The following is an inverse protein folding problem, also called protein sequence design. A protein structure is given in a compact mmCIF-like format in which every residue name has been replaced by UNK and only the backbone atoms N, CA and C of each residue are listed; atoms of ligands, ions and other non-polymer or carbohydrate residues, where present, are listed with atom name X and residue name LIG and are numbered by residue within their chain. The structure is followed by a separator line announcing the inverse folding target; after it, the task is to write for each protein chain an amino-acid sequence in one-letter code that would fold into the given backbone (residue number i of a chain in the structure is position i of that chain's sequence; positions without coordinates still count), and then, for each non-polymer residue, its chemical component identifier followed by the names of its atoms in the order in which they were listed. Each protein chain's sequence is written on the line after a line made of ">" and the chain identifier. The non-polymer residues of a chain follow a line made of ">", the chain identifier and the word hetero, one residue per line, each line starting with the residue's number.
data_IF_746299122943
#
_entry.id   IF_746299122943
#
_cell.length_a   1.000
_cell.length_b   1.000
_cell.length_c   1.000
_cell.angle_alpha   90.00
_cell.angle_beta   90.00
_cell.angle_gamma   90.00
#
_symmetry.space_group_name_H-M   'P 1'
#
loop_
_entity.id
_entity.type
_entity.pdbx_description
1 polymer ?
#
# COMPACT_ATOMS: atom_id res chain seq x y z
N UNK A 1 -32.02 51.14 61.04
CA UNK A 1 -30.90 49.66 60.86
C UNK A 1 -31.42 49.08 59.53
N UNK A 2 -30.76 49.52 58.43
CA UNK A 2 -31.14 49.11 57.32
C UNK A 2 -30.50 47.40 56.72
N UNK A 3 -31.20 46.28 56.57
CA UNK A 3 -30.69 45.56 56.37
C UNK A 3 -30.80 45.00 54.27
N UNK A 4 -29.55 44.94 54.19
CA UNK A 4 -29.08 44.62 52.59
C UNK A 4 -28.82 43.33 52.70
N UNK A 5 -29.70 42.54 51.77
CA UNK A 5 -30.00 41.08 51.57
C UNK A 5 -29.39 41.18 50.06
N UNK A 6 -27.95 40.34 50.73
CA UNK A 6 -27.25 40.19 48.91
C UNK A 6 -27.75 38.86 48.33
N UNK A 7 -28.33 39.00 47.29
CA UNK A 7 -28.73 37.57 46.90
C UNK A 7 -27.93 37.20 45.38
N UNK A 8 -26.81 36.17 45.80
CA UNK A 8 -25.79 35.15 45.44
C UNK A 8 -26.62 34.75 44.22
N UNK A 9 -26.41 35.13 42.74
CA UNK A 9 -26.72 34.56 41.93
C UNK A 9 -25.64 33.15 41.53
N UNK A 10 -25.56 32.25 41.86
CA UNK A 10 -25.12 31.03 41.50
C UNK A 10 -25.20 30.87 39.68
N UNK A 11 -24.55 31.24 38.87
CA UNK A 11 -24.30 31.28 37.35
C UNK A 11 -23.68 29.58 37.58
N UNK A 12 -24.39 28.73 37.27
CA UNK A 12 -24.10 27.32 36.98
C UNK A 12 -23.28 27.86 35.40
N UNK A 13 -22.36 27.57 35.39
CA UNK A 13 -21.69 27.67 34.11
C UNK A 13 -21.77 26.03 33.54
N UNK A 14 -22.93 25.84 32.81
CA UNK A 14 -23.02 24.44 31.87
C UNK A 14 -21.60 24.80 31.16
N UNK A 15 -20.56 23.75 31.09
CA UNK A 15 -19.51 23.20 30.50
C UNK A 15 -19.99 22.36 29.31
N UNK A 16 -19.68 23.46 28.04
CA UNK A 16 -20.65 22.16 26.76
C UNK A 16 -19.94 20.93 26.80
N UNK A 17 -20.08 19.69 27.03
CA UNK A 17 -19.66 18.88 26.63
C UNK A 17 -19.43 18.64 25.41
N UNK A 18 -18.36 18.99 24.64
CA UNK A 18 -17.73 18.49 23.54
C UNK A 18 -17.85 16.86 23.66
N UNK A 19 -18.98 16.27 22.71
CA UNK A 19 -19.06 15.10 22.10
C UNK A 19 -17.70 15.07 21.23
N UNK A 20 -16.86 14.91 21.56
CA UNK A 20 -15.43 14.32 20.93
C UNK A 20 -16.31 12.90 20.02
N UNK A 21 -16.22 13.20 18.69
CA UNK A 21 -16.50 12.85 17.26
C UNK A 21 -14.91 12.43 17.18
N UNK A 22 -15.53 10.97 17.59
CA UNK A 22 -14.03 9.83 17.43
C UNK A 22 -13.59 9.56 16.23
N UNK A 23 -12.65 9.90 15.69
CA UNK A 23 -12.52 9.89 14.21
C UNK A 23 -11.75 8.50 14.12
N UNK A 24 -12.55 7.52 13.55
CA UNK A 24 -12.34 6.35 13.42
C UNK A 24 -10.76 6.62 12.12
N UNK A 25 -9.94 5.59 12.19
CA UNK A 25 -8.73 5.70 11.07
C UNK A 25 -9.04 4.94 9.88
N UNK A 26 -8.85 5.91 8.61
CA UNK A 26 -9.36 4.62 7.00
C UNK A 26 -7.96 4.02 6.46
N UNK A 27 -6.50 4.55 7.15
CA UNK A 27 -5.53 4.48 6.37
C UNK A 27 -4.38 4.35 7.99
N UNK A 28 -3.65 3.65 7.82
CA UNK A 28 -1.93 3.40 8.93
C UNK A 28 -1.72 4.47 9.12
N UNK A 29 -1.69 5.59 8.37
CA UNK A 29 -1.51 6.70 7.87
C UNK A 29 -2.30 7.59 9.08
N UNK A 30 -3.64 7.33 8.91
CA UNK A 30 -4.62 8.09 10.05
C UNK A 30 -4.24 7.37 11.09
N UNK A 31 -4.17 6.30 11.09
CA UNK A 31 -3.71 5.66 12.72
C UNK A 31 -2.43 6.32 13.20
N UNK A 32 -1.61 6.73 12.61
CA UNK A 32 -0.19 7.21 13.32
C UNK A 32 -0.55 8.84 13.55
N UNK A 33 -1.32 9.63 12.67
CA UNK A 33 -1.95 10.87 12.91
C UNK A 33 -2.91 11.13 14.08
N UNK A 34 -3.56 9.85 14.12
CA UNK A 34 -4.85 10.62 14.82
C UNK A 34 -4.96 9.43 16.29
N UNK A 35 -4.21 8.71 16.29
CA UNK A 35 -4.02 7.56 17.69
C UNK A 35 -2.16 7.34 17.81
N UNK A 36 -1.70 7.87 17.55
CA UNK A 36 -0.01 7.64 17.80
C UNK A 36 0.44 6.53 17.64
N UNK A 37 -0.06 5.55 16.27
CA UNK A 37 0.23 4.77 16.11
C UNK A 37 1.99 4.36 15.89
N UNK A 38 2.71 4.22 16.33
CA UNK A 38 4.13 3.94 15.82
C UNK A 38 4.92 2.58 15.25
N UNK A 39 3.82 1.69 16.02
CA UNK A 39 5.43 0.18 15.84
C UNK A 39 4.13 -0.63 14.39
N UNK A 40 4.87 -1.27 14.03
CA UNK A 40 4.89 -2.25 12.72
C UNK A 40 3.48 -3.08 13.71
N UNK A 41 2.96 -3.47 13.19
CA UNK A 41 1.67 -4.68 13.08
C UNK A 41 0.56 -4.33 12.82
N UNK A 42 -0.52 -5.68 13.14
CA UNK A 42 -1.97 -5.50 12.53
C UNK A 42 -2.81 -4.45 13.54
N UNK A 43 -3.44 -3.85 12.86
CA UNK A 43 -4.35 -2.44 13.31
C UNK A 43 -5.80 -2.73 13.00
N UNK A 44 -6.77 -2.23 13.47
CA UNK A 44 -8.04 -2.35 12.92
C UNK A 44 -8.09 -0.54 12.20
N UNK A 45 -8.58 -0.81 10.99
CA UNK A 45 -8.82 0.17 10.24
C UNK A 45 -10.32 0.13 9.90
N UNK A 46 -10.55 1.54 9.40
CA UNK A 46 -12.41 1.54 9.00
C UNK A 46 -12.34 1.61 7.51
N UNK A 47 -13.40 0.95 6.57
CA UNK A 47 -13.55 1.53 5.53
C UNK A 47 -14.57 2.45 5.23
N UNK A 48 -15.07 3.51 4.03
CA UNK A 48 -15.98 4.48 3.83
C UNK A 48 -16.95 4.53 4.25
N UNK A 49 -17.74 2.75 5.09
CA UNK A 49 -19.15 2.36 5.30
C UNK A 49 -18.73 2.35 6.94
N UNK A 50 -17.31 2.90 7.23
CA UNK A 50 -17.32 2.84 8.96
C UNK A 50 -17.21 1.27 9.28
N UNK A 51 -17.24 0.50 8.45
CA UNK A 51 -16.51 -1.13 9.26
C UNK A 51 -15.55 -1.49 9.03
N UNK A 52 -15.33 -1.81 10.52
CA UNK A 52 -14.02 -2.44 10.71
C UNK A 52 -12.82 -3.48 9.91
N UNK A 53 -11.95 -3.70 9.64
CA UNK A 53 -11.01 -4.45 8.88
C UNK A 53 -9.62 -4.40 9.56
N UNK A 54 -8.95 -5.60 9.78
CA UNK A 54 -7.95 -5.74 9.91
C UNK A 54 -6.85 -5.75 9.03
N UNK A 55 -5.88 -4.98 8.96
CA UNK A 55 -4.40 -4.79 7.71
C UNK A 55 -3.40 -4.62 8.73
N UNK A 56 -2.08 -4.80 7.74
CA UNK A 56 -0.67 -4.83 8.40
C UNK A 56 -0.51 -3.52 8.19
N UNK A 57 0.41 -2.50 9.56
CA UNK A 57 0.68 -1.17 9.55
C UNK A 57 2.10 -1.37 9.40
N UNK A 58 2.86 -0.53 8.28
CA UNK A 58 4.41 -0.79 8.48
C UNK A 58 4.59 0.90 8.52
N UNK A 59 5.46 1.63 9.54
CA UNK A 59 5.71 2.85 10.08
C UNK A 59 7.36 3.28 9.98
N UNK A 60 7.97 1.96 9.50
CA UNK A 60 9.43 1.97 9.94
C UNK A 60 10.00 1.48 8.66
N UNK A 61 9.85 0.85 7.42
CA UNK A 61 10.29 0.37 6.47
C UNK A 61 11.09 1.48 5.41
N UNK A 62 10.25 2.80 5.64
CA UNK A 62 10.39 3.73 4.36
C UNK A 62 10.56 5.01 5.94
N UNK A 63 11.50 5.42 6.09
CA UNK A 63 11.61 6.77 6.58
C UNK A 63 11.11 7.88 5.86
N UNK A 64 9.84 8.49 6.97
CA UNK A 64 9.36 9.53 6.64
C UNK A 64 7.52 8.96 5.37
N UNK A 65 7.68 7.53 5.45
CA UNK A 65 6.26 6.96 4.91
C UNK A 65 5.45 6.13 6.03
N UNK A 66 4.21 6.42 5.74
CA UNK A 66 3.45 5.23 6.15
C UNK A 66 2.62 4.25 5.67
N UNK A 67 2.36 2.91 5.75
CA UNK A 67 2.05 1.87 4.83
C UNK A 67 0.87 1.12 5.37
N UNK A 68 0.01 0.79 4.57
CA UNK A 68 -1.18 0.37 4.66
C UNK A 68 -1.37 -1.14 3.93
N UNK A 69 -1.21 -2.76 4.22
CA UNK A 69 -1.09 -3.36 3.48
C UNK A 69 -2.47 -3.57 2.79
N UNK A 70 -2.39 -4.11 1.34
CA UNK A 70 -3.89 -4.24 0.38
C UNK A 70 -3.96 -5.53 -0.01
N UNK A 71 -2.51 -5.97 -0.35
CA UNK A 71 -2.60 -7.58 -1.03
C UNK A 71 -1.24 -8.15 -0.35
N UNK A 72 -0.98 -8.93 -0.30
CA UNK A 72 0.33 -9.81 0.33
C UNK A 72 0.06 -11.52 -0.26
N UNK A 73 1.06 -12.12 -1.15
CA UNK A 73 0.65 -12.97 -2.20
C UNK A 73 2.52 -13.79 -2.18
N UNK A 74 2.52 -15.07 -1.63
CA UNK A 74 3.05 -16.05 -1.82
C UNK A 74 3.20 -16.37 -3.38
N UNK A 75 4.64 -16.72 -4.12
CA UNK A 75 5.03 -16.97 -5.39
C UNK A 75 3.72 -18.20 -5.96
N UNK A 76 3.79 -18.91 -5.13
CA UNK A 76 2.42 -20.08 -5.30
C UNK A 76 1.41 -19.59 -5.57
N UNK A 77 0.97 -18.51 -4.82
CA UNK A 77 -0.43 -17.88 -4.89
C UNK A 77 -1.14 -17.15 -5.85
N UNK A 78 0.18 -16.24 -6.02
CA UNK A 78 0.76 -15.10 -7.02
C UNK A 78 0.16 -15.63 -8.73
N UNK A 79 0.67 -16.83 -8.40
CA UNK A 79 1.01 -17.55 -10.05
C UNK A 79 -0.74 -18.09 -10.39
N UNK A 80 -1.53 -18.06 -9.12
CA UNK A 80 -3.20 -18.62 -9.60
C UNK A 80 -3.74 -17.89 -10.36
N UNK A 81 -4.59 -18.15 -11.40
CA UNK A 81 -5.83 -17.32 -11.98
C UNK A 81 -6.43 -16.00 -11.64
N UNK A 82 -6.98 -16.98 -10.11
CA UNK A 82 -7.91 -16.19 -9.37
C UNK A 82 -6.84 -14.86 -9.54
N UNK A 83 -5.48 -14.88 -8.75
CA UNK A 83 -4.63 -13.59 -8.20
C UNK A 83 -4.26 -12.94 -9.22
N UNK A 84 -4.20 -13.24 -10.92
CA UNK A 84 -3.72 -12.84 -12.01
C UNK A 84 -4.57 -11.75 -12.77
N UNK A 85 -4.75 -10.62 -11.30
CA UNK A 85 -5.85 -9.45 -11.67
C UNK A 85 -5.48 -8.24 -11.21
N UNK A 86 -5.51 -7.24 -11.91
CA UNK A 86 -5.51 -5.82 -11.53
C UNK A 86 -6.56 -5.43 -10.53
N UNK A 87 -6.22 -4.38 -9.39
CA UNK A 87 -6.80 -4.00 -8.28
C UNK A 87 -8.37 -3.09 -9.08
N UNK A 88 -8.17 -3.03 -10.29
CA UNK A 88 -9.82 -3.16 -10.94
C UNK A 88 -10.60 -4.25 -10.33
N UNK A 89 -10.00 -5.67 -9.97
CA UNK A 89 -10.95 -6.63 -10.10
C UNK A 89 -11.39 -6.84 -8.44
N UNK A 90 -12.56 -7.05 -8.13
CA UNK A 90 -12.79 -7.33 -6.46
C UNK A 90 -11.86 -8.59 -6.60
N UNK A 91 -11.17 -9.18 -6.02
CA UNK A 91 -10.82 -10.64 -5.59
C UNK A 91 -10.04 -10.57 -4.16
N UNK A 92 -10.91 -10.57 -3.41
CA UNK A 92 -10.36 -10.71 -1.90
C UNK A 92 -10.17 -11.88 -1.10
N UNK A 93 -9.50 -12.14 -0.40
CA UNK A 93 -9.24 -13.48 0.41
C UNK A 93 -10.66 -13.62 1.48
N UNK A 94 -10.99 -14.51 1.45
CA UNK A 94 -12.20 -14.95 2.45
C UNK A 94 -11.98 -15.35 4.07
N UNK A 95 -12.22 -14.49 4.91
CA UNK A 95 -12.48 -15.01 6.30
C UNK A 95 -11.73 -13.92 7.30
N UNK A 96 -11.65 -14.45 8.75
CA UNK A 96 -11.53 -13.24 9.60
C UNK A 96 -10.14 -13.13 9.84
N UNK A 97 -9.03 -13.82 9.43
CA UNK A 97 -7.65 -14.16 9.64
C UNK A 97 -6.89 -13.63 8.43
N UNK A 98 -5.90 -12.94 8.57
CA UNK A 98 -4.59 -12.77 7.42
C UNK A 98 -3.75 -13.71 7.76
N UNK A 99 -3.75 -14.33 6.46
CA UNK A 99 -3.32 -15.11 5.54
C UNK A 99 -2.00 -14.21 4.93
N UNK A 100 -0.57 -14.32 5.42
CA UNK A 100 0.15 -13.61 4.77
C UNK A 100 0.74 -13.47 3.65
N UNK A 101 0.56 -15.21 3.45
CA UNK A 101 0.57 -16.12 1.95
C UNK A 101 -0.58 -15.84 1.07
N UNK A 102 -1.53 -15.57 1.49
CA UNK A 102 -2.75 -15.16 0.64
C UNK A 102 -3.86 -14.69 1.61
N UNK A 103 -3.34 -13.38 1.21
CA UNK A 103 -4.30 -11.89 1.77
C UNK A 103 -4.15 -10.49 0.28
N UNK A 104 -5.71 -10.33 0.52
CA UNK A 104 -6.17 -9.25 -0.81
C UNK A 104 -7.22 -8.91 -0.41
N UNK A 105 -7.33 -7.42 0.29
CA UNK A 105 -8.50 -6.76 0.71
C UNK A 105 -9.34 -6.69 -0.23
N UNK A 106 -10.82 -6.31 -0.35
CA UNK A 106 -11.83 -5.76 -1.06
C UNK A 106 -11.41 -4.88 -1.91
N UNK A 107 -11.76 -4.74 -2.74
CA UNK A 107 -11.58 -3.95 -4.05
C UNK A 107 -11.84 -2.27 -3.28
N UNK A 108 -13.35 -2.02 -2.41
CA UNK A 108 -13.84 -1.13 -2.08
C UNK A 108 -13.27 -0.94 -0.74
N UNK A 109 -12.50 -1.72 -0.19
CA UNK A 109 -11.31 -1.31 1.12
C UNK A 109 -10.05 -0.53 0.95
N UNK A 110 -10.07 -1.22 -0.23
CA UNK A 110 -8.66 -0.87 -1.07
C UNK A 110 -8.83 0.73 -0.67
N UNK A 111 -10.08 0.80 -2.45
CA UNK A 111 -10.42 2.35 -2.64
C UNK A 111 -10.57 3.39 -1.50
N UNK A 112 -11.12 3.06 -0.41
CA UNK A 112 -11.37 3.74 0.67
C UNK A 112 -10.04 3.98 1.14
N UNK A 113 -8.88 3.25 1.44
CA UNK A 113 -7.90 3.33 1.50
C UNK A 113 -7.07 4.51 1.18
N UNK A 114 -7.08 4.43 -0.12
CA UNK A 114 -6.76 5.23 -1.27
C UNK A 114 -7.03 6.73 -1.03
N UNK A 115 -8.75 7.04 -0.80
CA UNK A 115 -9.35 8.13 -0.80
C UNK A 115 -9.26 8.41 0.44
N UNK A 116 -8.19 8.13 1.35
CA UNK A 116 -8.16 8.40 2.92
C UNK A 116 -7.24 9.65 2.66
N UNK A 117 -7.24 10.33 3.77
CA UNK A 117 -6.11 11.74 3.66
C UNK A 117 -5.18 11.69 3.66
N UNK A 118 -4.14 11.99 3.03
CA UNK A 118 -3.32 11.60 2.97
C UNK A 118 -2.17 10.27 2.06
N UNK A 119 -2.94 9.26 1.79
CA UNK A 119 -3.04 8.01 0.96
C UNK A 119 -2.91 8.54 -0.23
N UNK A 120 -1.26 9.09 -0.64
CA UNK A 120 -0.90 9.86 -1.75
C UNK A 120 -0.41 9.07 -3.07
N UNK A 121 0.75 7.37 -1.97
CA UNK A 121 1.29 6.57 -2.78
C UNK A 121 0.84 5.43 -2.69
N UNK A 122 1.75 4.36 -3.44
CA UNK A 122 1.65 3.00 -3.11
C UNK A 122 2.72 2.81 -3.65
N UNK A 123 3.04 1.45 -3.05
CA UNK A 123 4.40 0.46 -3.28
C UNK A 123 4.13 -1.13 -3.71
N UNK A 124 5.37 -1.78 -4.09
CA UNK A 124 5.50 -3.12 -3.93
C UNK A 124 6.82 -3.22 -3.37
N UNK A 125 6.59 -4.64 -2.41
CA UNK A 125 7.88 -4.89 -1.55
C UNK A 125 8.01 -6.20 -2.19
N UNK A 126 9.35 -7.25 -2.53
CA UNK A 126 9.60 -8.49 -2.51
C UNK A 126 9.97 -8.51 -0.31
N UNK A 127 9.32 -10.28 -0.38
CA UNK A 127 9.45 -10.57 0.90
C UNK A 127 9.74 -9.87 2.32
N UNK A 128 8.43 -9.01 3.03
CA UNK A 128 8.64 -7.94 3.55
C UNK A 128 8.31 -9.31 5.30
N UNK A 129 9.48 -8.70 5.99
CA UNK A 129 9.22 -9.72 6.90
C UNK A 129 8.43 -9.13 8.47
N UNK A 130 6.98 -9.77 9.01
CA UNK A 130 6.18 -9.00 9.66
C UNK A 130 7.08 -8.86 10.74
N UNK A 131 8.31 -9.67 11.48
CA UNK A 131 8.90 -10.08 12.95
C UNK A 131 9.89 -9.11 13.29
N UNK A 132 10.52 -8.44 11.87
CA UNK A 132 11.58 -7.53 11.84
C UNK A 132 11.54 -6.02 11.66
N UNK A 133 11.97 -5.48 12.59
CA UNK A 133 11.10 -3.57 12.86
C UNK A 133 11.16 -3.15 11.74
N UNK A 134 12.17 -3.47 10.48
CA UNK A 134 12.49 -2.68 9.60
C UNK A 134 11.50 -3.44 8.32
N UNK A 135 11.02 -4.19 8.71
CA UNK A 135 10.29 -4.92 7.66
C UNK A 135 10.66 -5.37 6.45
N UNK A 136 11.71 -4.91 6.21
CA UNK A 136 12.46 -4.99 4.66
C UNK A 136 14.39 -4.42 4.86
N UNK A 137 14.72 -5.61 4.63
CA UNK A 137 16.33 -5.54 4.57
C UNK A 137 16.74 -4.46 4.10
N UNK A 138 16.12 -4.65 3.01
CA UNK A 138 17.24 -3.19 2.01
C UNK A 138 15.33 -3.12 0.99
N UNK A 139 16.00 -1.96 0.08
CA UNK A 139 14.95 -1.99 -1.02
C UNK A 139 15.40 -2.49 -2.03
N UNK A 140 15.88 -3.80 -2.30
CA UNK A 140 15.86 -4.30 -3.54
C UNK A 140 14.43 -5.54 -3.71
N UNK A 141 14.40 -4.99 -5.01
CA UNK A 141 13.03 -5.52 -5.61
C UNK A 141 11.71 -5.11 -5.38
N UNK A 142 12.13 -3.59 -5.32
CA UNK A 142 11.16 -2.54 -5.10
C UNK A 142 10.33 -1.74 -5.84
N UNK A 143 9.45 -1.11 -5.52
CA UNK A 143 8.54 0.21 -6.22
C UNK A 143 8.01 1.22 -5.92
N UNK A 144 8.15 2.30 -6.02
CA UNK A 144 7.60 3.08 -4.79
C UNK A 144 6.72 3.90 -5.58
N UNK A 145 5.47 4.66 -6.14
CA UNK A 145 5.01 5.53 -7.08
C UNK A 145 3.90 6.30 -6.10
N UNK A 146 3.60 7.65 -6.51
CA UNK A 146 2.46 8.93 -6.45
C UNK A 146 1.56 8.14 -7.12
N UNK A 147 0.31 8.60 -6.68
CA UNK A 147 -1.16 7.90 -7.18
C UNK A 147 -1.58 9.26 -8.55
N UNK A 148 -0.63 10.09 -8.53
CA UNK A 148 -0.63 11.27 -9.30
C UNK A 148 0.13 11.11 -10.72
N UNK A 149 1.48 10.02 -10.20
CA UNK A 149 1.83 9.34 -11.60
C UNK A 149 1.36 7.99 -12.24
N UNK A 150 0.31 7.63 -11.64
CA UNK A 150 -0.24 6.59 -12.05
C UNK A 150 -1.60 6.32 -11.49
N UNK A 151 -2.24 7.30 -12.08
CA UNK A 151 -4.11 7.02 -11.48
C UNK A 151 -4.51 6.47 -12.38
N UNK A 152 -4.40 5.31 -12.91
CA UNK A 152 -5.38 4.19 -13.28
C UNK A 152 -5.12 3.23 -12.48
N UNK A 153 -4.52 3.08 -11.18
CA UNK A 153 -4.07 1.92 -10.40
C UNK A 153 -5.39 1.15 -10.12
N UNK A 154 -6.74 1.72 -9.92
CA UNK A 154 -8.06 1.11 -9.61
C UNK A 154 -8.99 0.89 -11.44
N UNK A 155 -8.08 1.10 -12.50
CA UNK A 155 -8.89 1.37 -14.05
C UNK A 155 -8.25 0.03 -14.50
N UNK A 156 -9.70 -0.57 -15.49
CA UNK A 156 -9.11 -1.82 -16.48
C UNK A 156 -8.78 -0.85 -17.63
N UNK A 157 -7.59 -0.61 -17.89
CA UNK A 157 -6.96 -0.56 -19.24
C UNK A 157 -5.93 -0.87 -19.87
N UNK A 158 -5.84 -2.03 -19.43
CA UNK A 158 -5.21 -3.03 -20.45
C UNK A 158 -3.54 -2.54 -21.44
N UNK A 159 -3.35 -1.79 -20.45
CA UNK A 159 -2.54 -0.95 -21.37
C UNK A 159 -1.00 -0.70 -20.32
N UNK A 160 -0.06 -0.01 -21.06
CA UNK A 160 1.08 0.12 -20.21
C UNK A 160 0.84 1.98 -20.21
N UNK A 161 1.66 2.79 -19.26
CA UNK A 161 1.73 3.93 -19.36
C UNK A 161 3.23 3.99 -18.57
N UNK A 162 3.86 5.20 -19.13
CA UNK A 162 5.20 5.78 -18.95
C UNK A 162 4.94 6.29 -17.37
N UNK A 163 5.76 5.55 -16.74
CA UNK A 163 5.19 6.51 -14.90
C UNK A 163 6.23 6.57 -14.46
N UNK A 164 6.03 8.13 -13.74
CA UNK A 164 7.33 8.39 -13.36
C UNK A 164 7.49 7.84 -11.86
N UNK A 165 8.49 7.29 -11.15
CA UNK A 165 8.81 6.18 -10.51
C UNK A 165 9.25 6.90 -8.96
N UNK A 166 8.99 7.20 -8.06
CA UNK A 166 9.82 7.77 -7.10
C UNK A 166 11.52 6.94 -6.60
N UNK A 167 11.46 6.16 -6.57
CA UNK A 167 12.14 4.82 -6.43
C UNK A 167 11.25 3.51 -6.96
N UNK A 168 12.50 3.11 -7.79
CA UNK A 168 12.26 1.51 -8.07
C UNK A 168 13.63 1.19 -8.09
N UNK A 169 13.69 -0.76 -7.40
CA UNK A 169 15.06 -1.33 -7.36
C UNK A 169 14.75 -2.95 -8.23
N UNK A 170 14.75 -2.98 -9.45
CA UNK A 170 15.07 -4.53 -9.92
C UNK A 170 16.28 -5.01 -9.81
N UNK A 171 16.43 -6.06 -8.91
CA UNK A 171 17.90 -6.76 -9.06
C UNK A 171 18.92 -6.23 -8.12
N UNK A 172 19.14 -5.36 -7.75
CA UNK A 172 19.98 -4.60 -6.84
C UNK A 172 19.92 -2.71 -8.15
N UNK A 173 19.47 -2.33 -9.56
CA UNK A 173 19.45 -1.55 -10.04
C UNK A 173 18.75 -0.83 -10.36
N UNK A 174 18.80 0.52 -9.62
CA UNK A 174 18.05 1.63 -9.02
C UNK A 174 17.42 2.35 -9.94
N UNK A 175 16.78 2.93 -10.01
CA UNK A 175 16.34 4.33 -10.79
C UNK A 175 15.32 5.32 -10.02
N UNK A 176 16.08 6.54 -9.92
CA UNK A 176 14.56 7.73 -9.17
C UNK A 176 13.73 8.88 -9.73
N UNK A 177 12.98 9.11 -9.80
CA UNK A 177 12.39 9.93 -10.47
C UNK A 177 12.55 9.80 -12.31
N UNK A 178 12.18 8.70 -12.59
CA UNK A 178 12.83 8.24 -14.32
C UNK A 178 11.12 7.68 -14.40
N UNK A 179 10.98 7.60 -16.05
CA UNK A 179 9.61 7.51 -16.33
C UNK A 179 10.10 5.96 -16.80
N UNK A 180 8.99 4.58 -16.26
CA UNK A 180 9.01 3.38 -16.28
C UNK A 180 7.98 2.92 -16.82
N UNK A 181 7.50 1.75 -17.96
CA UNK A 181 6.40 1.28 -18.74
C UNK A 181 6.02 0.52 -16.75
N UNK A 182 5.06 1.04 -16.66
CA UNK A 182 4.32 0.12 -15.62
C UNK A 182 2.96 -0.54 -16.66
N UNK A 183 2.57 -2.05 -16.33
CA UNK A 183 1.52 -2.55 -16.95
C UNK A 183 0.18 -2.44 -16.25
N UNK A 184 -0.79 -2.90 -16.72
CA UNK A 184 -2.12 -2.91 -15.76
C UNK A 184 -2.52 -4.21 -16.90
N UNK A 185 -2.80 -5.27 -16.71
CA UNK A 185 -3.01 -6.40 -17.48
C UNK A 185 -4.24 -6.86 -17.37
N UNK A 186 -5.39 -6.04 -16.87
CA UNK A 186 -7.02 -5.84 -16.64
C UNK A 186 -7.31 -7.68 -15.94
N UNK A 187 -7.72 -8.52 -16.85
CA UNK A 187 -7.88 -9.45 -16.33
C UNK A 187 -6.92 -10.61 -16.88
N UNK A 188 -5.73 -10.87 -17.52
CA UNK A 188 -5.08 -11.65 -17.79
C UNK A 188 -3.50 -11.55 -17.09
N UNK A 189 -3.13 -10.60 -16.47
CA UNK A 189 -2.25 -10.33 -15.18
C UNK A 189 -2.62 -9.20 -14.34
N UNK A 190 -1.60 -8.86 -13.04
CA UNK A 190 -2.14 -8.21 -12.45
C UNK A 190 -0.70 -6.25 -12.59
N UNK A 191 -0.83 -5.13 -12.07
CA UNK A 191 0.28 -4.40 -12.37
C UNK A 191 1.85 -5.26 -12.58
N UNK A 192 1.87 -4.74 -13.37
CA UNK A 192 3.57 -5.33 -13.63
C UNK A 192 4.66 -4.47 -14.00
N UNK A 193 6.03 -4.41 -13.80
CA UNK A 193 6.86 -4.16 -14.84
C UNK A 193 7.50 -4.90 -15.40
N UNK A 194 7.89 -4.64 -17.00
CA UNK A 194 8.27 -5.37 -18.18
C UNK A 194 9.42 -4.85 -18.29
N UNK A 195 11.00 -6.04 -17.49
CA UNK A 195 11.86 -5.25 -17.21
C UNK A 195 12.64 -5.35 -18.73
N UNK A 196 12.43 -6.49 -19.44
CA UNK A 196 13.38 -6.53 -20.56
C UNK A 196 12.83 -5.13 -21.63
N UNK A 197 11.50 -5.16 -21.72
CA UNK A 197 11.07 -3.81 -22.61
C UNK A 197 11.18 -2.68 -22.19
N UNK A 198 11.67 -2.05 -20.35
CA UNK A 198 11.64 -1.04 -20.24
C UNK A 198 13.32 0.00 -21.02
N UNK A 199 14.51 -1.30 -21.68
CA UNK A 199 15.47 -0.40 -22.38
C UNK A 199 14.72 0.35 -23.52
N UNK A 200 13.55 0.27 -24.05
CA UNK A 200 13.25 0.41 -25.72
C UNK A 200 12.53 1.63 -25.53
N UNK A 201 11.78 1.66 -24.17
CA UNK A 201 10.55 2.49 -23.95
C UNK A 201 10.66 3.98 -22.92
N UNK A 202 9.59 4.63 -22.87
CA UNK A 202 10.20 5.37 -21.30
C UNK A 202 11.29 6.36 -21.97
N UNK A 203 11.82 6.34 -20.29
CA UNK A 203 13.31 7.03 -19.86
C UNK A 203 14.78 5.42 -20.09
N UNK A 204 14.29 4.67 -21.36
CA UNK A 204 15.17 3.42 -21.79
C UNK A 204 15.91 3.12 -20.31
N UNK A 205 15.04 2.64 -19.07
CA UNK A 205 16.20 2.13 -18.11
C UNK A 205 16.45 0.79 -18.29
N UNK A 206 17.85 0.49 -18.40
CA UNK A 206 18.47 -0.74 -18.30
C UNK A 206 18.74 -1.52 -16.92
N UNK A 207 18.20 -2.58 -17.34
CA UNK A 207 18.72 -3.50 -16.38
C UNK A 207 19.09 -4.80 -17.04
N UNK A 208 20.84 -5.27 -16.39
CA UNK A 208 21.28 -6.40 -17.32
C UNK A 208 20.82 -7.62 -17.03
N UNK A 209 21.10 -8.33 -17.64
CA UNK A 209 21.24 -10.16 -17.62
C UNK A 209 19.30 -10.15 -17.62
N UNK A 210 18.87 -9.49 -18.36
CA UNK A 210 17.37 -9.60 -18.64
C UNK A 210 16.98 -11.15 -19.25
N UNK A 211 15.87 -11.72 -19.16
CA UNK A 211 15.65 -12.58 -19.89
C UNK A 211 14.29 -12.38 -20.89
N UNK A 212 13.41 -13.57 -21.47
CA UNK A 212 12.42 -12.88 -22.68
C UNK A 212 11.30 -12.88 -21.74
N UNK A 213 10.10 -11.71 -21.54
CA UNK A 213 9.60 -11.97 -20.74
C UNK A 213 10.04 -11.56 -19.66
N UNK A 214 10.89 -10.88 -18.68
CA UNK A 214 11.42 -10.70 -17.84
C UNK A 214 10.54 -10.16 -16.79
N UNK A 215 9.29 -10.25 -16.25
CA UNK A 215 8.55 -9.65 -15.72
C UNK A 215 9.12 -9.64 -14.10
N UNK A 216 8.85 -8.32 -13.50
CA UNK A 216 9.00 -7.91 -12.64
C UNK A 216 7.55 -7.50 -11.99
N UNK A 217 7.12 -8.36 -10.39
CA UNK A 217 5.66 -8.09 -10.20
C UNK A 217 4.81 -8.62 -10.94
N UNK A 218 3.54 -8.89 -10.57
CA UNK A 218 2.30 -8.84 -11.29
C UNK A 218 2.36 -9.90 -12.24
N UNK A 219 3.07 -10.67 -12.95
CA UNK A 219 2.82 -11.57 -13.27
C UNK A 219 4.20 -12.96 -12.99
N UNK A 220 3.87 -14.42 -12.81
CA UNK A 220 4.78 -15.16 -12.70
C UNK A 220 4.87 -16.17 -13.30
N UNK A 221 4.43 -16.04 -14.29
CA UNK A 221 3.95 -17.18 -15.99
C UNK A 221 5.66 -17.19 -16.53
N UNK A 222 6.64 -16.10 -16.27
CA UNK A 222 7.98 -15.92 -17.41
C UNK A 222 8.20 -15.46 -15.72
N UNK A 223 9.75 -15.89 -15.36
CA UNK A 223 10.27 -15.35 -14.10
C UNK A 223 11.89 -15.27 -14.11
N UNK A 224 12.18 -14.50 -13.69
CA UNK A 224 14.13 -14.75 -13.42
C UNK A 224 14.01 -14.63 -11.82
N UNK A 225 14.75 -15.81 -11.81
CA UNK A 225 15.51 -16.34 -10.31
C UNK A 225 15.66 -15.63 -9.45
N UNK A 226 16.52 -14.04 -10.41
CA UNK A 226 17.39 -12.96 -9.55
C UNK A 226 15.92 -12.46 -9.10
N UNK A 227 15.16 -12.31 -9.11
CA UNK A 227 14.22 -11.33 -8.69
C UNK A 227 13.34 -11.71 -7.35
N UNK A 228 13.73 -11.41 -6.40
CA UNK A 228 13.47 -11.66 -5.05
C UNK A 228 12.28 -12.22 -4.66
N UNK A 229 11.17 -11.55 -5.41
CA UNK A 229 9.59 -11.94 -5.43
C UNK A 229 9.44 -13.41 -6.07
N UNK A 230 10.21 -13.78 -6.93
CA UNK A 230 10.43 -14.92 -7.65
C UNK A 230 11.31 -16.15 -7.64
N UNK A 231 11.87 -15.76 -6.05
CA UNK A 231 13.16 -17.15 -6.19
C UNK A 231 13.17 -17.98 -5.33
N UNK A 232 11.38 -17.93 -4.83
CA UNK A 232 11.18 -19.30 -4.35
C UNK A 232 9.50 -19.42 -4.21
N UNK A 233 8.79 -20.53 -3.86
CA UNK A 233 7.37 -20.66 -4.47
C UNK A 233 6.71 -19.77 -2.93
N UNK A 234 7.76 -19.76 -1.72
CA UNK A 234 7.06 -18.95 -0.47
C UNK A 234 7.60 -17.50 -0.54
N UNK A 235 8.44 -16.95 -1.64
CA UNK A 235 8.59 -15.58 -1.86
C UNK A 235 7.66 -14.77 -1.98
N UNK A 236 7.25 -13.74 -1.18
CA UNK A 236 5.92 -12.88 -0.80
C UNK A 236 6.45 -11.21 -1.98
N UNK A 237 4.96 -10.93 -2.43
CA UNK A 237 4.71 -9.86 -3.11
C UNK A 237 4.29 -9.10 -1.88
N UNK A 238 4.09 -8.04 -1.57
CA UNK A 238 3.16 -7.59 -1.27
C UNK A 238 2.81 -6.04 -1.94
N UNK A 239 1.72 -5.42 -1.97
CA UNK A 239 0.83 -4.05 -2.45
C UNK A 239 0.61 -3.50 -1.08
N UNK A 240 1.04 -1.71 -1.03
CA UNK A 240 1.06 -1.32 -0.35
C UNK A 240 0.43 0.14 -0.75
N UNK A 241 -0.92 0.61 0.30
CA UNK A 241 -0.76 1.88 -0.29
C UNK A 241 -0.92 2.79 1.09
N UNK A 242 -0.25 4.23 0.92
CA UNK A 242 0.22 5.04 1.61
C UNK A 242 0.58 6.13 1.58
N UNK A 243 1.46 7.53 2.02
CA UNK A 243 1.91 8.50 1.70
C UNK A 243 2.57 8.97 2.77
N UNK A 244 3.57 10.03 2.83
CA UNK A 244 4.16 11.17 3.34
C UNK A 244 3.74 11.55 4.78
N UNK A 245 4.13 11.05 5.96
CA UNK A 245 4.24 11.49 7.23
C UNK A 245 5.65 12.33 7.60
N UNK A 246 5.01 13.41 7.57
CA UNK A 246 6.20 14.63 8.20
C UNK A 246 5.42 14.71 9.57
N UNK A 247 6.67 14.83 10.60
CA UNK A 247 6.26 14.73 11.95
C UNK A 247 6.55 16.54 12.09
#
# INVERSE_FOLDING_TARGET
>A
MMYRLFSLLLICCMMPISIQMTIKPKSCLQAKELKGASNNGFYVIYDSLNRPFTTFCDFNSDVGFVWTLIESLSLANAKKSKYRKSFYYDVSTSGCSINWSEFRLCKSVMKSIADARGSTHFRATCNFNIEDIKGINNHRDYLRVSFCNYPNFFKNVAAHFCTKMDYVNIRGHTCRQCSIPLYDGGSSYHILLQVDHAKNICDKWVVPNTVVHDFAFGDYRYMNSKFTCANSSTSITNWWIGGAYIS
#
